data_IF_887761819202
#
_entry.id   IF_887761819202
#
_cell.length_a   1.000
_cell.length_b   1.000
_cell.length_c   1.000
_cell.angle_alpha   90.00
_cell.angle_beta   90.00
_cell.angle_gamma   90.00
#
_symmetry.space_group_name_H-M   'P 1'
#
loop_
_entity.id
_entity.type
_entity.pdbx_description
1 polymer ?
#
# COMPACT_ATOMS: atom_id res chain seq x y z
N UNK A 1 -15.76 -3.65 25.36
CA UNK A 1 -17.74 -3.30 24.25
C UNK A 1 -16.88 -2.49 23.65
N UNK A 2 -16.64 -1.54 23.82
CA UNK A 2 -16.73 -0.33 22.62
C UNK A 2 -15.57 -0.87 21.42
N UNK A 3 -14.32 -1.57 21.62
CA UNK A 3 -13.71 -1.93 20.74
C UNK A 3 -14.55 -3.38 19.75
N UNK A 4 -15.26 -3.96 20.12
CA UNK A 4 -15.85 -4.53 19.49
C UNK A 4 -17.53 -3.92 18.45
N UNK A 5 -17.83 -2.85 19.05
CA UNK A 5 -18.48 -2.01 18.33
C UNK A 5 -17.97 -1.12 17.07
N UNK A 6 -16.83 -0.72 17.26
CA UNK A 6 -15.86 -0.07 16.23
C UNK A 6 -15.41 -1.19 15.23
N UNK A 7 -14.99 -2.04 15.73
CA UNK A 7 -14.95 -3.26 14.70
C UNK A 7 -15.72 -3.84 13.75
N UNK A 8 -17.05 -3.78 14.69
CA UNK A 8 -17.96 -3.81 13.79
C UNK A 8 -18.45 -3.10 12.59
N UNK A 9 -18.39 -1.84 13.16
CA UNK A 9 -18.57 -0.60 12.67
C UNK A 9 -18.00 -0.48 11.46
N UNK A 10 -17.11 -0.58 11.29
CA UNK A 10 -15.58 -0.31 10.41
C UNK A 10 -16.13 -1.34 9.34
N UNK A 11 -16.26 -3.27 9.31
CA UNK A 11 -16.51 -3.86 8.76
C UNK A 11 -17.82 -3.62 8.08
N UNK A 12 -19.17 -2.97 8.69
CA UNK A 12 -20.22 -2.86 7.79
C UNK A 12 -19.99 -1.51 7.23
N UNK A 13 -18.90 -0.51 7.56
CA UNK A 13 -18.22 0.33 6.23
C UNK A 13 -18.22 -0.05 4.96
N UNK A 14 -17.17 -1.25 5.49
CA UNK A 14 -16.32 -1.72 4.38
C UNK A 14 -17.41 -2.61 3.32
N UNK A 15 -18.06 -3.37 3.96
CA UNK A 15 -19.09 -4.15 3.61
C UNK A 15 -19.99 -2.73 2.40
N UNK A 16 -20.22 -2.14 3.03
CA UNK A 16 -21.50 -0.77 2.28
C UNK A 16 -20.80 -0.30 1.34
N UNK A 17 -19.34 0.27 1.55
CA UNK A 17 -18.25 0.58 0.67
C UNK A 17 -18.12 -0.24 -0.85
N UNK A 18 -18.09 -1.42 -0.54
CA UNK A 18 -18.07 -2.99 -1.24
C UNK A 18 -18.62 -3.07 -2.46
N UNK A 19 -20.58 -3.28 -1.34
CA UNK A 19 -21.91 -3.10 -2.24
C UNK A 19 -21.84 -2.29 -3.07
N UNK A 20 -21.62 -1.01 -2.40
CA UNK A 20 -21.55 0.54 -3.32
C UNK A 20 -20.99 0.17 -4.46
N UNK A 21 -19.98 0.27 -4.37
CA UNK A 21 -18.97 -0.25 -5.42
C UNK A 21 -19.32 -1.10 -6.37
N UNK A 22 -19.65 -2.72 -6.33
CA UNK A 22 -20.17 -3.25 -7.48
C UNK A 22 -21.79 -2.52 -7.92
N UNK A 23 -22.38 -2.05 -7.05
CA UNK A 23 -23.66 -2.16 -7.30
C UNK A 23 -23.29 -0.36 -8.64
N UNK A 24 -22.59 0.24 -8.22
CA UNK A 24 -22.04 1.30 -9.04
C UNK A 24 -21.30 1.11 -10.78
N UNK A 25 -20.35 -0.18 -10.70
CA UNK A 25 -19.84 -0.96 -11.34
C UNK A 25 -20.66 -1.81 -12.43
N UNK A 26 -21.83 -1.87 -11.64
CA UNK A 26 -22.34 -3.77 -12.56
C UNK A 26 -23.84 -2.98 -13.16
N UNK A 27 -24.26 -1.42 -12.41
CA UNK A 27 -25.71 -1.27 -12.69
C UNK A 27 -25.48 -0.90 -14.10
N UNK A 28 -26.63 -1.62 -14.88
CA UNK A 28 -27.11 -1.54 -16.06
C UNK A 28 -26.02 -2.13 -17.25
N UNK A 29 -25.05 -3.08 -16.59
CA UNK A 29 -24.40 -3.76 -17.36
C UNK A 29 -25.02 -5.52 -17.35
N UNK A 30 -24.91 -5.91 -18.84
CA UNK A 30 -25.20 -7.22 -18.55
C UNK A 30 -23.86 -8.67 -17.77
N UNK A 31 -24.42 -8.99 -16.90
CA UNK A 31 -23.85 -9.49 -16.18
C UNK A 31 -23.63 -11.14 -16.70
N UNK A 32 -24.46 -11.82 -17.77
CA UNK A 32 -24.53 -12.99 -18.43
C UNK A 32 -22.87 -12.77 -19.24
N UNK A 33 -23.58 -11.68 -20.10
CA UNK A 33 -22.38 -11.20 -21.39
C UNK A 33 -21.14 -11.10 -20.22
N UNK A 34 -20.62 -10.76 -19.43
CA UNK A 34 -19.62 -10.30 -18.52
C UNK A 34 -19.13 -11.78 -18.25
N UNK A 35 -20.01 -12.78 -17.86
CA UNK A 35 -19.60 -13.89 -17.55
C UNK A 35 -19.20 -14.83 -18.57
N UNK A 36 -19.69 -14.61 -19.81
CA UNK A 36 -19.10 -15.18 -20.90
C UNK A 36 -18.06 -14.95 -21.21
N UNK A 37 -18.00 -13.54 -21.54
CA UNK A 37 -16.68 -13.32 -21.95
C UNK A 37 -15.02 -13.54 -21.09
N UNK A 38 -15.40 -13.48 -19.98
CA UNK A 38 -14.25 -14.12 -18.72
C UNK A 38 -14.33 -15.36 -18.88
N UNK A 39 -15.13 -16.30 -19.52
CA UNK A 39 -14.84 -17.67 -19.90
C UNK A 39 -13.91 -18.09 -20.66
N UNK A 40 -14.04 -16.72 -22.12
CA UNK A 40 -12.86 -16.98 -22.84
C UNK A 40 -11.51 -16.16 -22.91
N UNK A 41 -10.84 -15.93 -21.59
CA UNK A 41 -10.08 -15.63 -21.38
C UNK A 41 -8.90 -16.74 -21.06
N UNK A 42 -7.49 -16.22 -21.62
CA UNK A 42 -6.82 -17.55 -21.86
C UNK A 42 -5.64 -17.17 -20.34
N UNK A 43 -6.35 -18.21 -19.74
CA UNK A 43 -6.15 -18.33 -18.24
C UNK A 43 -4.20 -18.07 -18.36
N UNK A 44 -3.18 -18.55 -19.29
CA UNK A 44 -1.96 -18.83 -19.03
C UNK A 44 -1.22 -17.36 -19.11
N UNK A 45 -2.04 -16.20 -19.66
CA UNK A 45 -1.58 -15.10 -19.01
C UNK A 45 -1.74 -14.17 -18.46
N UNK A 46 -2.87 -14.79 -17.30
CA UNK A 46 -2.85 -14.62 -15.51
C UNK A 46 -1.84 -15.00 -15.16
N UNK A 47 -1.48 -16.29 -14.84
CA UNK A 47 -0.89 -16.88 -14.01
C UNK A 47 0.55 -15.79 -13.88
N UNK A 48 1.39 -15.09 -15.09
CA UNK A 48 2.59 -14.50 -14.53
C UNK A 48 1.95 -13.13 -14.09
N UNK A 49 0.40 -12.88 -14.49
CA UNK A 49 0.62 -11.62 -12.95
C UNK A 49 0.35 -12.32 -11.54
N UNK A 50 -0.12 -13.21 -11.21
CA UNK A 50 -0.27 -13.44 -10.36
C UNK A 50 1.49 -13.16 -9.35
N UNK A 51 2.13 -13.97 -10.37
CA UNK A 51 3.51 -13.85 -9.83
C UNK A 51 3.98 -12.32 -9.82
N UNK A 52 3.45 -11.28 -10.58
CA UNK A 52 3.83 -10.08 -10.40
C UNK A 52 3.25 -9.49 -8.51
N UNK A 53 2.24 -10.11 -8.41
CA UNK A 53 1.72 -9.61 -7.09
C UNK A 53 2.67 -10.09 -5.61
N UNK A 54 2.86 -11.35 -6.18
CA UNK A 54 3.78 -12.03 -5.34
C UNK A 54 5.25 -11.75 -5.14
N UNK A 55 5.83 -11.10 -6.46
CA UNK A 55 6.85 -10.31 -6.29
C UNK A 55 6.95 -8.90 -5.25
N UNK A 56 5.37 -8.23 -5.65
CA UNK A 56 4.93 -7.35 -4.78
C UNK A 56 5.21 -7.42 -3.56
N UNK A 57 4.31 -8.28 -2.95
CA UNK A 57 4.37 -8.75 -1.44
C UNK A 57 5.64 -9.42 -1.24
N UNK A 58 6.41 -10.11 -1.86
CA UNK A 58 7.92 -10.13 -1.37
C UNK A 58 8.99 -9.02 -1.32
N UNK A 59 8.58 -8.17 -2.36
CA UNK A 59 9.52 -6.93 -2.29
C UNK A 59 9.81 -6.56 -1.32
N UNK A 60 8.41 -6.31 -0.30
CA UNK A 60 8.68 -5.20 0.65
C UNK A 60 8.96 -6.20 2.60
N UNK A 61 8.72 -7.36 1.95
CA UNK A 61 9.50 -8.43 2.71
C UNK A 61 11.07 -8.09 2.90
N UNK A 62 11.49 -7.99 1.01
CA UNK A 62 13.08 -8.09 1.11
C UNK A 62 13.48 -6.34 1.65
N UNK A 63 12.74 -5.99 1.57
CA UNK A 63 13.15 -4.24 2.08
C UNK A 63 13.17 -4.55 3.57
N UNK A 64 12.45 -5.26 4.63
CA UNK A 64 11.98 -5.29 5.94
C UNK A 64 13.25 -6.27 6.43
N UNK A 65 13.72 -7.44 5.27
CA UNK A 65 15.06 -8.10 5.94
C UNK A 65 15.98 -6.98 6.33
N UNK A 66 16.26 -6.51 4.60
CA UNK A 66 17.70 -5.93 4.57
C UNK A 66 17.71 -4.54 5.33
N UNK A 67 16.87 -4.11 6.01
CA UNK A 67 16.91 -2.62 6.88
C UNK A 67 16.78 -3.37 8.22
N UNK A 68 16.29 -4.39 8.22
CA UNK A 68 16.96 -5.02 9.94
C UNK A 68 17.70 -5.89 9.96
N UNK A 69 18.44 -6.44 8.85
CA UNK A 69 20.01 -7.06 8.98
C UNK A 69 20.89 -5.62 9.16
N UNK A 70 20.46 -4.66 8.43
CA UNK A 70 21.71 -3.80 8.52
C UNK A 70 21.73 -2.96 9.55
N UNK A 71 20.25 -2.82 10.59
CA UNK A 71 20.29 -2.25 11.61
C UNK A 71 21.02 -3.82 12.81
N UNK A 72 21.74 -4.57 12.50
CA UNK A 72 22.19 -5.59 13.94
C UNK A 72 20.97 -6.35 14.06
N UNK A 73 19.70 -6.63 13.27
CA UNK A 73 18.84 -7.22 13.98
C UNK A 73 18.27 -8.24 12.41
N UNK A 74 18.80 -10.01 13.62
CA UNK A 74 18.79 -10.97 12.91
C UNK A 74 17.41 -11.53 12.78
N UNK A 75 17.12 -11.56 11.23
CA UNK A 75 15.04 -11.99 11.21
C UNK A 75 15.41 -13.19 10.27
N UNK A 76 14.92 -14.23 10.33
CA UNK A 76 14.69 -15.27 9.39
C UNK A 76 13.56 -14.24 7.99
N UNK A 77 13.65 -14.60 7.11
CA UNK A 77 13.04 -13.74 5.61
C UNK A 77 11.50 -14.47 5.75
N UNK A 78 11.53 -15.60 6.38
CA UNK A 78 10.51 -15.92 6.39
C UNK A 78 9.08 -15.20 7.34
N UNK A 79 9.85 -14.75 8.54
CA UNK A 79 9.16 -13.83 9.43
C UNK A 79 9.02 -12.45 8.66
N UNK A 80 9.86 -11.52 7.89
CA UNK A 80 9.57 -10.51 6.74
C UNK A 80 8.36 -10.66 6.06
N UNK A 81 8.59 -11.45 5.48
CA UNK A 81 7.24 -12.47 4.46
C UNK A 81 5.74 -12.01 4.95
N UNK A 82 6.10 -12.89 6.42
CA UNK A 82 4.48 -12.72 7.53
C UNK A 82 4.09 -11.20 7.54
N UNK A 83 5.45 -10.54 7.99
CA UNK A 83 5.51 -9.00 8.43
C UNK A 83 4.60 -7.90 7.53
N UNK A 84 5.31 -8.29 6.03
CA UNK A 84 4.29 -8.05 4.93
C UNK A 84 3.27 -8.00 4.62
N UNK A 85 3.05 -9.15 4.35
CA UNK A 85 1.55 -10.00 4.22
C UNK A 85 0.45 -9.42 5.52
N UNK A 86 1.25 -9.18 7.10
CA UNK A 86 0.21 -8.57 7.56
C UNK A 86 0.01 -7.23 7.31
N UNK A 87 1.12 -6.49 6.79
CA UNK A 87 1.02 -5.20 6.50
C UNK A 87 -0.23 -4.75 5.56
N UNK A 88 0.02 -5.65 4.25
CA UNK A 88 -0.71 -5.48 3.56
C UNK A 88 -2.22 -5.90 3.58
N UNK A 89 -2.63 -6.85 4.29
CA UNK A 89 -4.08 -7.27 4.49
C UNK A 89 -4.65 -5.93 5.18
N UNK A 90 -3.55 -5.31 6.41
CA UNK A 90 -4.99 -4.40 7.19
C UNK A 90 -4.66 -3.49 5.95
N UNK A 91 -3.53 -2.97 4.90
CA UNK A 91 -3.68 -2.04 4.32
C UNK A 91 -4.81 -1.91 3.24
N UNK A 92 -5.43 -3.08 2.79
CA UNK A 92 -6.23 -3.30 1.88
C UNK A 92 -7.47 -3.15 2.25
N UNK A 93 -7.67 -3.44 3.67
CA UNK A 93 -9.38 -3.08 4.78
C UNK A 93 -9.37 -2.27 4.99
N UNK A 94 -8.34 -1.49 5.40
CA UNK A 94 -8.41 0.39 5.71
C UNK A 94 -8.23 1.31 5.19
N UNK A 95 -9.21 2.15 5.34
CA UNK A 95 -9.24 3.42 4.56
C UNK A 95 -7.89 3.83 4.71
N UNK A 96 -7.24 4.71 3.03
CA UNK A 96 -6.22 5.47 3.11
C UNK A 96 -4.59 3.81 3.54
N UNK A 97 -4.80 2.99 3.89
CA UNK A 97 -3.92 2.03 4.09
C UNK A 97 -3.47 2.25 5.30
N UNK A 98 -4.14 3.44 6.30
CA UNK A 98 -3.87 3.29 7.68
C UNK A 98 -3.67 2.14 8.72
N UNK A 99 -4.26 0.95 8.37
CA UNK A 99 -4.36 -0.26 9.22
C UNK A 99 -2.58 -0.91 9.03
N UNK A 100 -2.25 -0.81 8.35
CA UNK A 100 -0.88 -1.55 7.57
C UNK A 100 0.51 -1.89 8.86
N UNK A 101 0.99 -0.71 8.49
CA UNK A 101 1.69 -0.21 9.83
C UNK A 101 1.68 0.12 11.23
N UNK A 102 0.27 -0.06 11.82
CA UNK A 102 0.75 -0.42 13.41
C UNK A 102 0.18 -1.95 13.65
N UNK A 103 -0.44 -2.76 12.53
CA UNK A 103 -0.41 -4.38 12.43
C UNK A 103 1.09 -4.53 12.22
N UNK A 104 1.67 -4.08 11.29
CA UNK A 104 3.14 -4.86 11.41
C UNK A 104 4.17 -4.36 12.75
N UNK A 105 4.02 -3.29 13.19
CA UNK A 105 4.82 -2.92 14.30
C UNK A 105 3.37 -3.93 15.56
N UNK A 106 2.32 -3.91 15.61
CA UNK A 106 2.32 -5.20 16.77
C UNK A 106 3.24 -6.12 16.64
N UNK A 107 2.82 -7.29 15.18
CA UNK A 107 3.76 -8.57 15.09
C UNK A 107 4.99 -8.33 15.53
N UNK A 108 5.78 -7.07 14.44
CA UNK A 108 7.21 -7.24 15.19
C UNK A 108 7.79 -6.91 16.45
N UNK A 109 6.74 -6.55 17.21
CA UNK A 109 6.88 -6.33 19.22
C UNK A 109 6.95 -8.12 19.54
N UNK A 110 5.99 -8.79 18.76
CA UNK A 110 5.97 -9.95 19.54
C UNK A 110 7.16 -10.87 19.24
N UNK A 111 7.91 -10.08 18.31
CA UNK A 111 9.64 -10.78 18.06
C UNK A 111 10.03 -10.05 18.81
N UNK A 112 10.02 -8.98 19.55
CA UNK A 112 10.89 -8.22 20.74
C UNK A 112 11.95 -7.51 20.07
N UNK A 113 11.34 -7.20 18.70
CA UNK A 113 11.60 -5.87 17.86
C UNK A 113 11.41 -4.47 18.63
N UNK A 114 12.17 -3.28 19.02
CA UNK A 114 11.65 -2.13 19.51
C UNK A 114 10.91 -1.26 18.85
N UNK A 115 9.72 -0.98 18.89
CA UNK A 115 8.91 0.05 18.54
C UNK A 115 9.14 0.83 17.88
N UNK A 116 9.96 1.64 18.75
CA UNK A 116 11.06 2.60 17.65
C UNK A 116 11.88 2.73 16.39
N UNK A 117 12.27 1.88 16.44
CA UNK A 117 13.08 0.73 15.13
C UNK A 117 12.42 0.38 14.22
N UNK A 118 10.99 -0.07 14.17
CA UNK A 118 10.10 -1.06 13.79
C UNK A 118 9.10 -0.07 12.76
N UNK A 119 9.02 1.17 13.81
CA UNK A 119 8.10 2.24 13.40
C UNK A 119 8.66 3.48 12.25
N UNK A 120 10.10 3.47 12.27
CA UNK A 120 11.06 3.86 11.55
C UNK A 120 11.88 3.41 10.34
N UNK A 121 11.61 1.71 10.27
CA UNK A 121 12.11 1.10 9.28
C UNK A 121 10.76 0.81 8.32
N UNK A 122 9.58 0.96 8.99
CA UNK A 122 7.95 1.00 8.10
C UNK A 122 8.02 2.55 7.43
N UNK A 123 8.42 3.36 8.43
CA UNK A 123 8.09 4.85 7.68
C UNK A 123 8.78 5.18 6.67
N UNK A 124 9.91 4.62 6.45
CA UNK A 124 11.09 4.78 5.52
C UNK A 124 10.27 3.42 4.35
N UNK A 125 10.08 2.54 4.29
CA UNK A 125 9.05 1.89 3.61
C UNK A 125 7.96 2.64 2.93
N UNK A 126 6.94 3.32 3.74
CA UNK A 126 6.27 3.73 3.04
C UNK A 126 6.79 4.92 2.41
N UNK A 127 7.88 5.87 2.47
CA UNK A 127 8.46 6.97 2.00
C UNK A 127 8.57 6.44 0.69
N UNK A 128 9.77 5.37 0.87
CA UNK A 128 9.69 5.11 -0.74
C UNK A 128 8.96 4.69 -1.78
N UNK A 129 7.77 3.70 -1.09
CA UNK A 129 6.71 3.42 -1.63
C UNK A 129 6.12 4.61 -2.44
N UNK A 130 5.73 5.74 -1.44
CA UNK A 130 4.90 6.85 -1.94
C UNK A 130 6.17 7.68 -3.26
N UNK A 131 7.50 7.70 -3.01
CA UNK A 131 8.43 8.51 -3.56
C UNK A 131 8.14 7.65 -4.78
N UNK A 132 8.16 6.24 -5.26
CA UNK A 132 7.80 5.97 -6.69
C UNK A 132 6.73 6.88 -7.60
N UNK A 133 5.58 6.96 -6.39
CA UNK A 133 4.08 7.58 -6.98
C UNK A 133 5.04 8.75 -7.00
N UNK A 134 5.28 9.70 -6.53
CA UNK A 134 6.00 10.83 -7.08
C UNK A 134 6.89 10.81 -7.91
N UNK A 135 7.68 10.22 -7.88
CA UNK A 135 8.65 10.24 -9.42
C UNK A 135 7.55 10.18 -10.64
N UNK A 136 6.88 9.17 -10.67
CA UNK A 136 6.03 8.56 -11.87
C UNK A 136 5.29 9.94 -12.08
N UNK A 137 4.20 10.63 -10.60
CA UNK A 137 3.52 11.55 -11.19
C UNK A 137 4.44 13.23 -11.73
N UNK A 138 5.48 13.28 -10.88
CA UNK A 138 5.98 14.62 -11.54
C UNK A 138 6.50 14.31 -12.94
N UNK A 139 7.36 13.27 -12.92
CA UNK A 139 8.18 12.61 -14.73
C UNK A 139 7.11 12.91 -15.88
N UNK A 140 5.57 12.25 -15.06
CA UNK A 140 4.99 12.76 -15.75
C UNK A 140 3.97 13.94 -16.30
N UNK A 141 4.05 15.05 -15.79
CA UNK A 141 3.94 16.66 -15.57
C UNK A 141 5.25 16.77 -15.95
N UNK A 142 6.36 16.78 -15.87
CA UNK A 142 7.83 17.28 -16.46
C UNK A 142 7.63 16.85 -18.02
N UNK A 143 8.09 15.97 -18.40
CA UNK A 143 8.38 15.25 -19.54
C UNK A 143 7.08 14.78 -20.09
N UNK A 144 6.00 14.33 -19.56
CA UNK A 144 4.88 13.70 -20.12
C UNK A 144 3.70 14.19 -20.57
N UNK A 145 3.97 15.41 -20.56
CA UNK A 145 2.54 16.56 -20.83
C UNK A 145 1.93 15.84 -22.37
N UNK A 146 2.45 15.44 -23.71
CA UNK A 146 1.52 14.94 -24.49
C UNK A 146 0.70 13.69 -24.01
N UNK A 147 1.93 12.49 -23.65
CA UNK A 147 0.78 11.27 -23.25
C UNK A 147 -0.24 11.47 -22.25
N UNK A 148 -0.01 12.88 -21.42
CA UNK A 148 -1.16 13.14 -20.15
C UNK A 148 -1.96 13.75 -21.26
N UNK A 149 -1.88 14.72 -22.16
CA UNK A 149 -3.04 14.90 -23.28
C UNK A 149 -3.93 14.14 -24.11
N UNK A 150 -2.57 13.07 -24.11
CA UNK A 150 -3.89 12.28 -25.35
C UNK A 150 -4.32 11.02 -24.60
N UNK A 151 -3.89 10.52 -23.45
CA UNK A 151 -4.53 9.70 -22.41
C UNK A 151 -5.35 9.66 -21.20
N UNK A 152 -5.15 11.16 -21.13
CA UNK A 152 -5.64 11.49 -19.45
C UNK A 152 -6.54 12.81 -19.64
N UNK A 153 -6.46 13.45 -19.98
CA UNK A 153 -7.25 15.06 -20.25
C UNK A 153 -8.36 15.16 -19.37
N UNK A 154 -9.54 14.02 -19.23
CA UNK A 154 -10.33 13.65 -18.38
C UNK A 154 -10.10 13.99 -16.70
N UNK A 155 -9.28 13.17 -16.45
CA UNK A 155 -9.10 12.85 -15.48
C UNK A 155 -7.36 13.49 -14.67
N UNK A 156 -7.20 14.50 -15.64
CA UNK A 156 -6.12 15.43 -15.26
C UNK A 156 -6.05 16.05 -13.97
N UNK A 157 -7.11 16.32 -13.67
CA UNK A 157 -7.20 17.33 -12.07
C UNK A 157 -6.90 16.17 -10.75
N UNK A 158 -7.72 15.13 -11.12
CA UNK A 158 -7.24 14.03 -10.24
C UNK A 158 -5.91 13.62 -10.06
N UNK A 159 -5.43 13.75 -11.13
CA UNK A 159 -4.02 12.92 -11.08
C UNK A 159 -2.69 13.89 -10.50
N UNK A 160 -2.95 15.53 -10.64
CA UNK A 160 -2.29 16.23 -10.62
C UNK A 160 -2.88 16.52 -8.71
N UNK A 161 -4.05 16.73 -8.13
CA UNK A 161 -4.52 16.53 -6.91
C UNK A 161 -4.11 14.75 -6.18
N UNK A 162 -3.91 13.93 -7.08
CA UNK A 162 -3.11 13.07 -6.10
C UNK A 162 -1.51 12.67 -6.16
N UNK A 163 -1.23 13.24 -7.44
CA UNK A 163 0.61 13.79 -6.90
C UNK A 163 0.58 14.64 -5.98
N UNK A 164 0.14 15.76 -6.06
CA UNK A 164 0.25 17.18 -4.88
C UNK A 164 0.29 15.88 -3.57
N UNK A 165 -0.48 15.35 -3.27
CA UNK A 165 -0.96 14.60 -1.75
C UNK A 165 0.17 13.94 -1.50
N UNK A 166 0.91 13.04 -2.89
CA UNK A 166 1.73 11.93 -2.43
C UNK A 166 3.16 12.84 -2.32
N UNK A 167 3.55 14.08 -2.80
CA UNK A 167 4.86 14.96 -2.40
C UNK A 167 4.76 15.64 -1.17
N UNK A 168 3.02 16.21 -0.84
CA UNK A 168 3.32 17.22 0.57
C UNK A 168 3.20 15.62 1.85
N UNK A 169 2.75 14.45 1.22
CA UNK A 169 3.01 13.33 2.56
C UNK A 169 4.49 12.76 2.83
N UNK A 170 5.20 12.51 1.26
CA UNK A 170 6.35 12.26 1.15
C UNK A 170 7.15 13.58 2.19
N UNK A 171 7.28 14.63 1.34
CA UNK A 171 7.60 15.93 2.60
C UNK A 171 7.41 15.72 3.97
N UNK A 172 6.44 15.55 4.55
CA UNK A 172 6.34 15.76 5.85
C UNK A 172 6.90 14.19 6.20
N UNK A 173 6.53 13.31 6.04
CA UNK A 173 7.44 12.43 6.48
C UNK A 173 8.84 12.26 6.53
N UNK A 174 9.43 13.04 5.60
CA UNK A 174 11.14 13.08 5.21
C UNK A 174 11.12 13.81 6.45
N UNK A 175 10.19 14.94 6.68
CA UNK A 175 10.53 15.83 7.82
C UNK A 175 10.43 15.40 9.30
N UNK A 176 10.10 14.29 9.48
CA UNK A 176 9.58 13.95 10.66
C UNK A 176 10.87 12.96 10.53
N UNK A 177 11.23 12.32 9.84
CA UNK A 177 12.28 11.36 10.10
C UNK A 177 13.60 11.67 9.96
N UNK A 178 13.84 13.29 9.44
CA UNK A 178 15.62 14.12 9.75
C UNK A 178 15.44 15.06 10.45
N UNK A 179 14.10 15.64 10.99
CA UNK A 179 13.96 16.27 11.98
C UNK A 179 13.37 15.64 13.43
N UNK A 180 13.53 15.20 14.33
CA UNK A 180 13.51 14.12 15.60
C UNK A 180 12.60 14.77 16.85
N UNK A 181 13.62 16.10 16.61
CA UNK A 181 12.92 17.24 17.80
C UNK A 181 11.21 17.88 17.50
N UNK A 182 11.42 17.70 16.02
CA UNK A 182 10.22 18.04 15.98
C UNK A 182 8.61 16.65 15.60
N UNK A 183 9.49 15.18 15.64
CA UNK A 183 8.66 14.35 15.96
C UNK A 183 8.39 14.31 16.93
N UNK A 184 9.36 14.65 17.93
CA UNK A 184 8.90 14.57 19.97
C UNK A 184 7.67 15.85 20.38
N UNK A 185 7.84 17.17 19.75
CA UNK A 185 7.10 18.10 19.99
C UNK A 185 5.77 17.74 19.29
N UNK A 186 5.79 16.80 18.13
CA UNK A 186 4.79 16.75 17.07
C UNK A 186 3.75 15.45 18.77
N UNK A 187 4.19 14.47 19.21
CA UNK A 187 3.96 13.18 19.78
C UNK A 187 3.62 14.39 21.25
N UNK A 188 4.45 14.60 22.19
CA UNK A 188 4.05 15.19 23.12
C UNK A 188 2.84 16.05 23.30
N UNK A 189 2.53 16.86 21.72
CA UNK A 189 1.70 18.02 21.75
C UNK A 189 0.06 17.39 21.52
N UNK A 190 0.17 16.24 21.05
CA UNK A 190 -0.70 15.22 20.62
C UNK A 190 -1.18 14.11 22.12
N UNK A 191 -0.38 14.20 22.67
CA UNK A 191 -0.44 13.44 24.23
C UNK A 191 -1.36 14.52 25.24
N UNK A 192 -0.51 15.51 24.96
CA UNK A 192 -0.87 16.71 25.88
C UNK A 192 -2.51 17.11 25.37
N UNK A 193 -2.68 16.99 24.26
CA UNK A 193 -4.23 16.95 23.84
C UNK A 193 -5.47 16.16 24.06
N UNK A 194 -4.59 14.79 24.13
CA UNK A 194 -5.69 13.61 24.27
C UNK A 194 -5.71 13.21 25.81
N UNK A 195 -4.56 14.03 26.75
CA UNK A 195 -5.15 14.32 28.15
C UNK A 195 -6.30 15.39 28.76
N UNK A 196 -6.15 16.33 27.66
CA UNK A 196 -6.91 17.42 27.74
C UNK A 196 -8.49 17.22 27.32
N UNK A 197 -8.90 16.23 26.48
CA UNK A 197 -9.62 15.74 25.87
C UNK A 197 -10.30 14.72 26.81
N UNK A 198 -9.49 14.60 28.01
CA UNK A 198 -9.91 13.15 28.99
C UNK A 198 -10.06 11.97 28.28
N UNK A 199 -9.52 11.32 27.00
CA UNK A 199 -9.19 9.88 26.19
C UNK A 199 -8.38 9.41 26.87
N UNK A 200 -6.99 9.64 27.95
CA UNK A 200 -5.61 9.57 28.64
C UNK A 200 -5.91 10.36 29.76
N UNK A 201 -5.20 9.36 30.56
CA UNK A 201 -5.00 9.67 32.02
C UNK A 201 -3.71 10.09 31.73
N UNK A 202 -3.24 11.08 32.72
CA UNK A 202 -1.58 11.31 32.92
C UNK A 202 -1.32 10.31 33.81
N UNK A 203 0.33 10.15 33.14
CA UNK A 203 1.62 9.71 33.50
C UNK A 203 2.64 9.78 33.46
N UNK A 204 3.30 10.73 34.54
CA UNK A 204 4.90 11.21 34.01
C UNK A 204 5.39 9.96 33.77
N UNK A 205 5.28 8.71 34.01
CA UNK A 205 6.33 7.52 33.51
C UNK A 205 5.92 7.21 32.22
N UNK A 206 4.76 8.10 31.64
CA UNK A 206 4.97 7.80 30.09
C UNK A 206 5.37 8.79 28.99
N UNK A 207 5.69 9.63 29.85
CA UNK A 207 6.91 10.85 29.20
C UNK A 207 8.14 10.73 29.01
N UNK A 208 8.51 9.94 29.88
CA UNK A 208 9.82 8.64 30.56
C UNK A 208 10.37 8.02 29.52
N UNK A 209 9.15 7.26 29.40
CA UNK A 209 8.72 6.13 28.03
C UNK A 209 9.08 6.56 26.54
N UNK A 210 8.52 7.64 26.81
CA UNK A 210 8.35 8.17 25.01
C UNK A 210 9.84 8.99 24.77
N UNK A 211 10.49 9.67 26.10
CA UNK A 211 11.68 10.07 25.69
C UNK A 211 13.10 9.25 24.97
N UNK A 212 13.31 7.91 26.16
CA UNK A 212 13.73 6.69 26.09
C UNK A 212 13.28 5.89 24.08
N UNK A 213 11.70 6.07 23.68
CA UNK A 213 11.78 5.94 22.61
C UNK A 213 12.31 6.45 21.48
N UNK A 214 12.67 8.03 21.55
CA UNK A 214 12.76 9.12 20.68
C UNK A 214 14.14 9.01 21.03
N UNK A 215 15.31 8.83 21.83
CA UNK A 215 16.49 8.60 22.07
C UNK A 215 16.57 7.41 20.82
N UNK A 216 16.37 6.17 20.79
CA UNK A 216 16.16 5.44 19.73
C UNK A 216 15.71 5.23 18.57
N UNK A 217 14.74 6.35 18.29
CA UNK A 217 14.51 6.52 17.53
C UNK A 217 15.36 7.31 16.30
N UNK A 218 15.79 8.21 17.21
CA UNK A 218 16.98 9.82 17.09
C UNK A 218 18.24 8.62 16.83
N UNK A 219 18.98 7.93 17.05
CA UNK A 219 20.20 6.89 16.86
C UNK A 219 19.75 6.28 15.49
N UNK A 220 18.55 5.72 15.17
CA UNK A 220 18.33 4.93 14.44
C UNK A 220 18.60 5.81 13.02
N UNK A 221 17.24 6.98 13.05
CA UNK A 221 17.55 7.50 12.04
C UNK A 221 18.83 8.28 11.58
N UNK A 222 19.97 8.44 12.37
CA UNK A 222 21.01 9.69 12.02
C UNK A 222 21.96 7.83 11.97
N UNK A 223 21.74 7.00 12.14
CA UNK A 223 22.56 5.63 11.55
C UNK A 223 22.19 5.44 10.01
N UNK A 224 20.60 5.24 9.73
CA UNK A 224 20.08 5.61 8.34
C UNK A 224 20.92 6.39 7.21
N UNK A 225 20.56 7.89 7.98
CA UNK A 225 21.22 9.03 7.26
C UNK A 225 22.56 8.80 6.86
N UNK A 226 23.39 8.55 7.62
CA UNK A 226 24.85 7.81 7.43
C UNK A 226 25.17 6.91 6.45
N UNK A 227 23.67 5.88 5.92
CA UNK A 227 23.84 4.86 5.22
C UNK A 227 22.98 5.13 3.94
N UNK A 228 23.17 6.17 3.44
CA UNK A 228 22.36 6.60 2.42
C UNK A 228 22.00 5.34 1.10
N UNK A 229 23.47 4.69 0.93
CA UNK A 229 23.41 3.91 -0.27
C UNK A 229 21.98 2.57 0.22
N UNK A 230 21.56 2.16 1.93
CA UNK A 230 20.47 1.36 2.19
C UNK A 230 18.95 1.97 1.68
N UNK A 231 19.19 3.12 1.88
CA UNK A 231 18.07 3.83 1.52
C UNK A 231 17.67 3.81 -0.28
N UNK A 232 19.20 4.04 -0.88
CA UNK A 232 18.95 4.35 -2.34
C UNK A 232 18.87 2.34 -3.19
N UNK A 233 19.12 1.83 -2.02
CA UNK A 233 18.66 0.11 -2.61
C UNK A 233 17.42 -0.34 -1.96
N UNK A 234 16.87 0.14 -1.12
CA UNK A 234 14.98 0.00 -0.38
C UNK A 234 14.20 0.77 -1.71
N UNK A 235 14.53 1.97 -1.99
CA UNK A 235 14.44 2.46 -3.22
C UNK A 235 13.91 2.13 -4.32
N UNK A 236 15.21 1.31 -5.09
CA UNK A 236 15.50 0.28 -6.37
C UNK A 236 14.88 -0.30 -6.12
N UNK A 237 14.86 -1.10 -4.86
CA UNK A 237 14.04 -2.62 -5.03
C UNK A 237 12.21 -1.89 -4.48
N UNK A 238 12.16 -1.26 -4.04
CA UNK A 238 10.52 -0.51 -4.07
C UNK A 238 9.64 -0.13 -5.95
N UNK A 239 11.03 0.76 -6.19
CA UNK A 239 10.58 0.70 -7.57
C UNK A 239 10.26 -0.97 -8.58
N UNK A 240 11.10 -1.69 -8.82
CA UNK A 240 11.14 -3.01 -9.19
C UNK A 240 10.07 -3.57 -8.73
N UNK A 241 9.25 -3.63 -7.43
CA UNK A 241 7.79 -4.43 -6.72
C UNK A 241 7.11 -3.50 -7.01
N UNK A 242 6.67 -2.05 -7.34
CA UNK A 242 6.05 -1.33 -7.60
C UNK A 242 5.47 -1.43 -9.48
N UNK A 243 6.59 -1.81 -9.93
CA UNK A 243 6.51 -2.02 -11.35
C UNK A 243 5.91 -3.47 -11.65
N UNK A 244 6.41 -3.90 -10.91
CA UNK A 244 5.78 -6.03 -10.83
C UNK A 244 4.37 -5.57 -11.04
N UNK A 245 4.03 -4.87 -9.68
CA UNK A 245 2.36 -5.03 -9.79
C UNK A 245 1.16 -4.01 -11.01
N UNK A 246 1.94 -3.10 -11.34
CA UNK A 246 1.46 -2.61 -12.49
C UNK A 246 1.34 -3.02 -13.64
N UNK A 247 2.57 -3.91 -13.75
CA UNK A 247 2.68 -5.01 -15.10
C UNK A 247 1.94 -6.10 -15.23
N UNK A 248 0.40 -6.32 -14.00
CA UNK A 248 -0.21 -7.07 -13.60
C UNK A 248 -1.24 -6.74 -15.07
N UNK A 249 -1.80 -5.93 -15.07
CA UNK A 249 -2.86 -4.85 -16.03
C UNK A 249 -2.73 -5.52 -17.35
N UNK A 250 -1.34 -5.59 -17.68
CA UNK A 250 -0.59 -6.04 -18.77
C UNK A 250 -1.28 -7.23 -19.28
N UNK A 251 -0.96 -8.28 -18.44
CA UNK A 251 -1.06 -9.49 -18.75
C UNK A 251 -1.92 -10.07 -18.60
N UNK A 252 -3.24 -8.50 -18.13
CA UNK A 252 -4.52 -9.40 -18.27
C UNK A 252 -5.20 -8.75 -19.56
N UNK A 253 -4.44 -7.30 -20.22
CA UNK A 253 -4.72 -6.99 -21.30
C UNK A 253 -4.55 -8.17 -22.63
N UNK A 254 -2.97 -9.12 -22.54
CA UNK A 254 -2.71 -10.07 -23.03
C UNK A 254 -3.08 -11.38 -22.91
N UNK A 255 -4.28 -11.36 -21.91
CA UNK A 255 -4.89 -12.71 -21.43
C UNK A 255 -6.05 -12.34 -22.46
N UNK A 256 -6.61 -11.22 -23.16
CA UNK A 256 -8.21 -11.15 -23.41
C UNK A 256 -7.39 -11.28 -25.65
N UNK A 257 -6.40 -11.75 -25.23
CA UNK A 257 -5.48 -11.63 -27.03
C UNK A 257 -5.21 -10.43 -27.71
N UNK A 258 -5.48 -9.47 -27.26
CA UNK A 258 -5.15 -7.75 -27.17
C UNK A 258 -3.99 -7.73 -27.46
N UNK A 259 -3.26 -6.71 -28.55
CA UNK A 259 -1.83 -6.57 -29.06
C UNK A 259 -1.25 -5.21 -29.16
N UNK A 260 -2.69 -4.28 -29.40
CA UNK A 260 -2.70 -3.12 -30.22
C UNK A 260 -1.90 -2.12 -29.55
N UNK A 261 -1.87 -1.78 -28.47
CA UNK A 261 -1.45 -0.88 -27.08
C UNK A 261 0.34 -1.70 -26.52
N UNK A 262 1.04 -0.82 -26.68
CA UNK A 262 2.36 -0.90 -26.21
C UNK A 262 2.22 -0.99 -24.53
N UNK A 263 3.36 -2.15 -24.33
CA UNK A 263 3.17 -2.34 -22.47
C UNK A 263 3.26 -1.24 -21.76
N UNK A 264 4.34 -0.66 -22.06
CA UNK A 264 5.07 0.95 -21.42
C UNK A 264 3.38 1.97 -21.44
N UNK A 265 2.75 1.70 -21.94
CA UNK A 265 1.29 2.57 -21.74
C UNK A 265 0.89 2.18 -21.43
N UNK A 266 0.09 0.73 -21.05
CA UNK A 266 -0.70 0.12 -20.03
C UNK A 266 0.08 0.22 -18.44
N UNK A 267 1.24 0.05 -18.28
CA UNK A 267 1.48 0.32 -17.17
C UNK A 267 1.86 1.28 -16.62
N UNK A 268 2.04 2.48 -17.39
CA UNK A 268 1.73 3.98 -17.20
C UNK A 268 0.40 3.99 -16.98
N UNK A 269 -0.40 3.95 -17.36
CA UNK A 269 -1.59 3.88 -17.20
C UNK A 269 -2.06 3.32 -15.34
N UNK A 270 -1.87 2.62 -15.67
CA UNK A 270 -1.76 1.41 -14.75
C UNK A 270 -1.41 2.16 -12.99
N UNK A 271 -0.32 2.73 -13.42
CA UNK A 271 0.63 3.66 -12.60
C UNK A 271 0.06 5.06 -12.03
N UNK A 272 -0.66 5.77 -12.98
CA UNK A 272 -1.68 6.48 -12.89
C UNK A 272 -2.74 6.75 -12.24
N UNK A 273 -3.19 5.76 -12.34
CA UNK A 273 -4.69 4.99 -11.30
C UNK A 273 -4.28 5.14 -10.02
N UNK A 274 -3.01 4.21 -9.48
CA UNK A 274 -2.66 4.26 -8.79
C UNK A 274 -2.09 5.80 -7.91
N UNK A 275 -1.10 6.80 -8.74
CA UNK A 275 -0.97 7.87 -7.97
C UNK A 275 -1.93 8.76 -7.53
N UNK A 276 -3.28 8.25 -8.09
CA UNK A 276 -4.72 9.60 -8.16
C UNK A 276 -5.36 9.20 -6.96
N UNK A 277 -5.45 7.68 -6.62
CA UNK A 277 -5.93 7.19 -5.74
C UNK A 277 -5.85 6.93 -4.49
N UNK A 278 -4.23 7.05 -4.23
CA UNK A 278 -3.61 6.09 -3.25
C UNK A 278 -3.75 7.09 -1.56
N UNK A 279 -3.65 8.00 -1.97
CA UNK A 279 -3.90 8.97 -0.76
C UNK A 279 -5.55 9.12 -0.35
N UNK A 280 -6.33 8.92 -1.18
CA UNK A 280 -7.63 9.11 -1.33
C UNK A 280 -8.76 7.93 0.06
N UNK A 281 -9.73 8.60 1.10
CA UNK A 281 -9.35 7.80 2.14
C UNK A 281 -10.68 6.85 1.87
N UNK A 282 -11.09 5.85 0.94
CA UNK A 282 -11.30 4.99 0.30
C UNK A 282 -10.39 3.59 0.62
N UNK A 283 -10.62 2.38 1.34
CA UNK A 283 -10.22 1.07 1.16
C UNK A 283 -9.84 0.53 -0.29
N UNK A 284 -8.46 0.43 -1.00
CA UNK A 284 -7.80 0.06 -1.59
C UNK A 284 -8.45 0.72 -3.22
N UNK A 285 -8.76 2.57 -2.98
CA UNK A 285 -9.70 2.99 -3.96
C UNK A 285 -10.57 2.81 -4.15
N UNK A 286 -11.64 1.68 -3.81
CA UNK A 286 -12.71 1.19 -4.27
C UNK A 286 -13.49 2.31 -4.74
N UNK A 287 -14.52 2.15 -6.13
CA UNK A 287 -15.24 3.48 -6.81
C UNK A 287 -14.21 4.02 -7.82
N UNK A 288 -13.66 4.68 -7.43
CA UNK A 288 -12.35 6.00 -7.95
C UNK A 288 -11.41 4.93 -8.85
N UNK A 289 -11.03 4.09 -8.30
CA UNK A 289 -10.56 3.44 -9.34
C UNK A 289 -10.94 2.88 -10.19
N UNK A 290 -12.25 1.82 -10.09
CA UNK A 290 -12.95 1.79 -11.11
C UNK A 290 -13.16 2.50 -12.14
N UNK A 291 -13.81 3.67 -11.75
CA UNK A 291 -14.33 4.58 -12.63
C UNK A 291 -12.70 5.43 -13.31
N UNK A 292 -12.12 5.47 -12.62
CA UNK A 292 -10.60 6.03 -13.46
C UNK A 292 -10.37 5.03 -14.38
N UNK A 293 -9.94 3.63 -14.20
CA UNK A 293 -10.12 2.62 -14.98
C UNK A 293 -10.70 2.93 -16.27
N UNK A 294 -12.30 2.66 -16.10
CA UNK A 294 -13.42 3.09 -17.26
C UNK A 294 -12.86 4.27 -17.62
N UNK A 295 -12.77 5.32 -17.59
CA UNK A 295 -12.17 6.44 -18.00
C UNK A 295 -10.72 6.33 -18.80
N UNK A 296 -9.69 5.79 -18.49
CA UNK A 296 -8.50 5.56 -18.80
C UNK A 296 -8.08 4.19 -19.95
N UNK A 297 -8.59 3.23 -19.35
CA UNK A 297 -8.67 2.25 -20.43
C UNK A 297 -9.43 1.54 -21.27
N UNK A 298 -10.44 2.63 -21.84
CA UNK A 298 -11.95 2.31 -22.69
C UNK A 298 -11.03 2.40 -24.49
N UNK A 299 -9.95 3.55 -24.23
CA UNK A 299 -9.54 3.53 -25.60
C UNK A 299 -8.42 2.09 -25.87
N UNK A 300 -8.04 1.73 -24.60
CA UNK A 300 -7.35 0.18 -24.63
C UNK A 300 -7.78 -1.05 -24.83
N UNK A 301 -9.06 -1.46 -24.49
CA UNK A 301 -9.59 -1.96 -23.97
C UNK A 301 -11.10 -2.29 -25.00
N UNK A 302 -11.32 -1.39 -25.33
CA UNK A 302 -12.74 -1.12 -26.16
C UNK A 302 -13.82 -1.09 -24.52
N UNK A 303 -14.91 -0.76 -25.46
CA UNK A 303 -16.47 -0.94 -25.07
C UNK A 303 -16.69 -2.23 -24.46
N UNK A 304 -16.84 -3.37 -25.01
CA UNK A 304 -16.66 -4.60 -24.81
C UNK A 304 -16.07 -5.32 -23.43
N UNK A 305 -15.20 -5.15 -24.09
CA UNK A 305 -13.67 -5.33 -23.25
C UNK A 305 -13.21 -5.04 -21.54
N UNK A 306 -13.94 -3.74 -21.88
CA UNK A 306 -13.54 -2.60 -20.77
C UNK A 306 -13.89 -3.12 -19.05
N UNK A 307 -15.57 -3.48 -19.00
CA UNK A 307 -15.75 -4.06 -17.91
C UNK A 307 -14.75 -5.47 -17.40
N UNK A 308 -15.28 -6.29 -18.21
CA UNK A 308 -14.30 -7.55 -17.84
C UNK A 308 -12.60 -7.37 -17.64
N UNK A 309 -12.35 -6.53 -18.85
CA UNK A 309 -10.65 -6.21 -18.05
C UNK A 309 -10.60 -5.73 -16.85
N UNK A 310 -11.45 -4.36 -16.57
CA UNK A 310 -11.39 -3.96 -14.75
C UNK A 310 -11.68 -5.07 -14.15
N UNK A 311 -12.75 -5.83 -14.17
CA UNK A 311 -12.79 -6.96 -13.08
C UNK A 311 -11.53 -7.75 -12.86
N UNK A 312 -11.28 -8.37 -14.29
CA UNK A 312 -10.07 -8.86 -13.69
C UNK A 312 -8.24 -8.14 -13.57
N UNK A 313 -8.18 -6.98 -13.77
CA UNK A 313 -7.27 -6.37 -13.47
C UNK A 313 -7.30 -5.97 -12.06
N UNK A 314 -8.87 -6.20 -11.31
CA UNK A 314 -8.81 -5.47 -10.19
C UNK A 314 -8.60 -7.01 -8.99
N UNK A 315 -9.45 -7.69 -9.95
CA UNK A 315 -9.03 -9.34 -9.27
C UNK A 315 -7.60 -9.79 -9.06
N UNK A 316 -6.77 -9.24 -10.02
CA UNK A 316 -5.43 -9.88 -10.04
C UNK A 316 -4.73 -9.13 -9.35
N UNK A 317 -4.78 -7.63 -9.38
CA UNK A 317 -4.05 -6.58 -8.46
C UNK A 317 -4.08 -6.38 -6.88
N UNK A 318 -5.83 -6.32 -6.78
CA UNK A 318 -6.07 -6.26 -5.65
C UNK A 318 -6.60 -7.33 -4.57
N UNK A 319 -7.58 -7.94 -5.19
CA UNK A 319 -8.23 -9.52 -4.56
C UNK A 319 -6.93 -10.09 -4.46
N UNK A 320 -6.22 -10.76 -5.15
CA UNK A 320 -5.34 -11.95 -4.72
C UNK A 320 -4.18 -11.14 -4.00
N UNK A 321 -3.84 -9.94 -4.15
CA UNK A 321 -3.11 -9.58 -2.64
C UNK A 321 -3.46 -9.34 -1.57
N UNK A 322 -5.03 -9.40 -1.81
CA UNK A 322 -5.74 -9.43 -0.45
C UNK A 322 -6.10 -10.75 0.21
N UNK A 323 -6.28 -11.93 -0.50
CA UNK A 323 -6.48 -13.15 -0.53
C UNK A 323 -5.34 -13.50 0.32
N UNK A 324 -3.96 -13.85 -0.50
CA UNK A 324 -2.74 -14.08 -0.43
C UNK A 324 -1.90 -13.40 0.67
N UNK A 325 -2.72 -12.44 1.51
CA UNK A 325 -1.95 -11.53 2.46
C UNK A 325 -2.36 -11.89 3.76
N UNK A 326 -4.41 -12.25 3.40
CA UNK A 326 -5.22 -12.51 4.01
C UNK A 326 -4.78 -13.99 5.21
N UNK A 327 -4.13 -14.85 4.21
CA UNK A 327 -3.91 -16.20 4.47
C UNK A 327 -2.57 -16.27 5.04
N UNK A 328 -1.60 -15.71 4.92
CA UNK A 328 -0.18 -15.63 5.60
C UNK A 328 -0.48 -14.88 6.90
N UNK A 329 -1.64 -13.89 6.86
CA UNK A 329 -1.97 -13.03 8.23
C UNK A 329 -2.33 -13.86 9.65
N UNK A 330 -3.27 -15.13 8.70
CA UNK A 330 -3.81 -16.39 9.40
C UNK A 330 -2.61 -16.95 9.86
N UNK A 331 -1.66 -17.05 9.09
CA UNK A 331 -0.34 -18.57 9.49
C UNK A 331 0.39 -17.39 10.51
N UNK A 332 1.03 -16.07 10.51
CA UNK A 332 1.51 -15.16 11.77
C UNK A 332 1.00 -15.30 12.44
N UNK A 333 -0.77 -15.09 12.61
CA UNK A 333 -1.31 -15.43 14.09
C UNK A 333 -0.77 -16.75 14.60
N UNK A 334 -0.62 -17.43 14.25
CA UNK A 334 -0.29 -18.77 14.40
C UNK A 334 0.96 -19.34 15.15
N UNK A 335 2.10 -18.37 14.32
CA UNK A 335 3.78 -18.53 14.28
C UNK A 335 4.10 -17.49 15.07
N UNK A 336 4.07 -16.05 14.65
CA UNK A 336 4.74 -14.98 15.64
C UNK A 336 4.33 -15.30 16.95
N UNK A 337 5.32 -15.41 17.72
CA UNK A 337 5.39 -15.06 19.07
C UNK A 337 4.91 -16.46 19.81
N UNK A 338 4.74 -17.54 19.39
CA UNK A 338 4.70 -18.88 19.81
C UNK A 338 5.56 -18.80 20.84
N UNK A 339 6.85 -18.47 20.93
CA UNK A 339 8.13 -18.76 21.84
C UNK A 339 7.67 -18.12 22.67
N UNK A 340 6.86 -16.90 23.25
CA UNK A 340 6.65 -16.37 24.35
C UNK A 340 4.98 -17.25 25.23
N UNK A 341 4.87 -17.92 24.20
CA UNK A 341 3.40 -18.57 24.68
C UNK A 341 4.03 -20.05 25.56
N UNK A 342 5.11 -20.56 25.20
CA UNK A 342 5.92 -21.97 25.81
C UNK A 342 6.94 -21.52 27.56
N UNK A 343 6.64 -19.93 27.34
CA UNK A 343 7.54 -19.87 28.27
C UNK A 343 6.59 -18.73 29.83
N UNK A 344 5.37 -19.34 29.31
CA UNK A 344 4.32 -18.84 30.32
C UNK A 344 3.50 -20.16 31.24
#
# INVERSE_FOLDING_TARGET
MENKKKMIFNVLFLFLVFVATLYGVFHGEDLSEIAEILKTVNLYWLFPGVVCVIIFIWGESIIIFYMMHTLGIHLKKWKCFLFSSVGFFFSCITPSATGGQPAQIYYMKKEKIPIPVSTLVLMIVTITYKMVLVVIGLGLMIFGRGFIRTHMYDIRHIFYLGTGLNVFCVASMLLLVFHPVLARSILVKGMELLEKMHLMRHKSTRIEKLNASMDQYHTTAVYLKDHMMVLVNVFAITLFQRFALFTATWFVYKAFGLSGTNAFVIILLQSVISVSVDMLPLPGGMGISEKLFSMIFEPVFGSTLLIPGMILSRGLGYYTELLISAIFTIVANFTIGRNLRKKA
#
